data_IF_520152370116
#
_entry.id   IF_520152370116
#
_cell.length_a   1.000
_cell.length_b   1.000
_cell.length_c   1.000
_cell.angle_alpha   90.00
_cell.angle_beta   90.00
_cell.angle_gamma   90.00
#
_symmetry.space_group_name_H-M   'P 1'
#
loop_
_entity.id
_entity.type
_entity.pdbx_description
1 polymer ?
#
# COMPACT_ATOMS: atom_id res chain seq x y z
N UNK A 1 -9.71 12.11 12.85
CA UNK A 1 -8.32 12.84 11.73
C UNK A 1 -7.54 13.26 12.69
N UNK A 2 -6.34 12.78 12.25
CA UNK A 2 -4.88 13.55 13.47
C UNK A 2 -4.91 14.13 12.29
N UNK A 3 -3.99 15.64 13.04
CA UNK A 3 -3.70 17.06 12.60
C UNK A 3 -2.33 17.01 13.33
N UNK A 4 -1.49 15.92 13.13
CA UNK A 4 -0.03 15.86 13.38
C UNK A 4 1.04 15.51 12.43
N UNK A 5 1.56 16.68 12.30
CA UNK A 5 2.04 16.49 10.90
C UNK A 5 3.71 15.20 11.46
N UNK A 6 4.05 15.41 12.95
CA UNK A 6 5.46 14.10 12.82
C UNK A 6 4.61 12.83 13.24
N UNK A 7 3.53 12.73 13.68
CA UNK A 7 2.46 11.30 13.17
C UNK A 7 2.12 11.10 11.97
N UNK A 8 2.24 11.62 10.93
CA UNK A 8 1.79 11.64 9.22
C UNK A 8 3.27 11.19 8.76
N UNK A 9 4.28 12.03 9.17
CA UNK A 9 5.59 11.36 8.69
C UNK A 9 5.96 9.98 9.11
N UNK A 10 6.26 9.77 10.42
CA UNK A 10 6.13 8.91 11.20
C UNK A 10 5.69 7.30 9.74
N UNK A 11 4.47 7.49 10.16
CA UNK A 11 3.54 6.48 9.28
C UNK A 11 3.74 6.20 8.33
N UNK A 12 3.93 7.56 7.49
CA UNK A 12 3.89 7.56 5.74
C UNK A 12 5.37 6.77 5.86
N UNK A 13 6.25 7.30 6.49
CA UNK A 13 8.24 6.77 6.57
C UNK A 13 7.99 5.03 6.85
N UNK A 14 6.82 4.75 8.14
CA UNK A 14 6.94 3.11 7.67
C UNK A 14 6.02 2.28 7.03
N UNK A 15 5.41 2.85 6.21
CA UNK A 15 4.37 2.50 5.06
C UNK A 15 5.51 2.30 4.02
N UNK A 16 6.47 3.06 3.57
CA UNK A 16 7.15 3.16 2.45
C UNK A 16 8.02 2.02 2.83
N UNK A 17 9.25 2.12 3.80
CA UNK A 17 9.97 1.22 3.98
C UNK A 17 9.22 0.53 4.37
N UNK A 18 7.93 -0.51 4.59
CA UNK A 18 7.76 -1.63 4.80
C UNK A 18 7.51 -2.21 3.18
N UNK A 19 6.82 -1.46 2.41
CA UNK A 19 6.51 -1.45 1.24
C UNK A 19 7.57 -1.83 0.07
N UNK A 20 9.09 -1.04 0.63
CA UNK A 20 10.16 -1.36 -0.26
C UNK A 20 10.61 -3.00 0.39
N UNK A 21 10.50 -3.17 1.90
CA UNK A 21 10.84 -4.49 2.27
C UNK A 21 9.89 -5.57 1.71
N UNK A 22 8.45 -5.36 1.63
CA UNK A 22 7.79 -6.05 1.08
C UNK A 22 8.34 -6.40 -0.62
N UNK A 23 8.51 -5.43 -1.40
CA UNK A 23 9.02 -5.82 -2.66
C UNK A 23 9.81 -6.24 -3.09
N UNK A 24 10.92 -6.17 -2.11
CA UNK A 24 12.27 -6.51 -2.17
C UNK A 24 12.15 -8.57 -1.97
N UNK A 25 11.58 -8.60 -0.41
CA UNK A 25 10.92 -10.26 -0.19
C UNK A 25 9.94 -10.69 -1.10
N UNK A 26 9.02 -9.91 -1.94
CA UNK A 26 8.21 -10.98 -2.70
C UNK A 26 9.48 -11.06 -4.06
N UNK A 27 10.37 -10.64 -4.48
CA UNK A 27 11.16 -11.21 -5.77
C UNK A 27 12.01 -12.56 -5.40
N UNK A 28 11.78 -13.19 -4.03
CA UNK A 28 12.22 -14.00 -4.07
C UNK A 28 13.70 -14.34 -3.20
N UNK A 29 14.03 -13.24 -2.86
CA UNK A 29 15.86 -13.29 -2.68
C UNK A 29 16.44 -13.74 -1.21
N UNK A 30 15.10 -13.78 -0.56
CA UNK A 30 15.28 -14.30 0.77
C UNK A 30 14.57 -15.93 0.94
N UNK A 31 14.24 -16.70 -0.19
CA UNK A 31 13.73 -17.80 -0.26
C UNK A 31 14.82 -18.62 -0.83
N UNK A 32 16.14 -18.77 -1.09
CA UNK A 32 17.49 -19.12 -1.67
C UNK A 32 16.91 -19.71 -3.07
N UNK A 33 15.77 -19.23 -4.12
CA UNK A 33 15.29 -19.25 -5.45
C UNK A 33 16.46 -18.12 -6.26
N UNK A 34 17.67 -18.83 -6.74
CA UNK A 34 18.65 -18.51 -7.88
C UNK A 34 18.03 -17.47 -8.95
N UNK A 35 16.59 -17.52 -8.44
CA UNK A 35 15.59 -17.19 -10.12
C UNK A 35 14.76 -15.97 -9.67
N UNK A 36 15.30 -14.64 -9.76
CA UNK A 36 13.81 -13.36 -10.06
C UNK A 36 13.13 -14.12 -10.49
N UNK A 37 12.16 -14.14 -10.27
CA UNK A 37 10.85 -14.24 -10.80
C UNK A 37 10.45 -12.73 -11.39
N UNK A 38 10.61 -12.46 -12.36
CA UNK A 38 10.07 -11.40 -13.90
C UNK A 38 9.05 -11.31 -13.74
N UNK A 39 8.05 -11.99 -13.98
CA UNK A 39 6.55 -12.89 -13.78
C UNK A 39 5.72 -11.85 -12.33
N UNK A 40 6.27 -11.71 -11.29
CA UNK A 40 5.68 -10.42 -10.19
C UNK A 40 5.62 -9.30 -10.50
N UNK A 41 6.20 -8.77 -11.62
CA UNK A 41 5.43 -7.64 -12.08
C UNK A 41 4.28 -6.85 -12.78
N UNK A 42 4.17 -8.44 -13.54
CA UNK A 42 2.45 -8.65 -14.01
C UNK A 42 1.21 -8.46 -13.67
N UNK A 43 1.37 -9.15 -12.14
CA UNK A 43 0.33 -9.39 -10.51
C UNK A 43 -0.25 -8.11 -10.59
N UNK A 44 -1.73 -8.07 -10.70
CA UNK A 44 -2.27 -7.12 -10.79
C UNK A 44 -2.20 -6.51 -8.60
N UNK A 45 -1.86 -7.54 -8.23
CA UNK A 45 -1.80 -6.87 -6.37
C UNK A 45 -0.56 -6.39 -6.46
N UNK A 46 0.71 -6.44 -7.05
CA UNK A 46 1.81 -6.00 -7.04
C UNK A 46 1.63 -4.87 -7.58
N UNK A 47 1.18 -4.60 -9.32
CA UNK A 47 0.86 -3.21 -9.42
C UNK A 47 0.26 -1.83 -8.13
N UNK A 48 -0.79 -2.49 -7.86
CA UNK A 48 -1.45 -2.12 -6.74
C UNK A 48 -0.72 -1.51 -5.49
N UNK A 49 0.04 -2.65 -5.36
CA UNK A 49 0.68 -2.14 -4.31
C UNK A 49 1.89 -1.14 -4.85
N UNK A 50 2.42 -1.30 -5.41
CA UNK A 50 3.64 -0.12 -6.07
C UNK A 50 3.12 1.04 -6.16
N UNK A 51 1.71 1.30 -7.32
CA UNK A 51 0.94 2.51 -7.37
C UNK A 51 0.65 2.63 -5.84
N UNK A 52 0.28 2.45 -4.77
CA UNK A 52 -0.33 3.03 -3.55
C UNK A 52 1.18 3.39 -2.79
N UNK A 53 2.43 2.64 -3.05
CA UNK A 53 3.60 2.61 -2.55
C UNK A 53 4.28 4.35 -2.83
N UNK A 54 3.45 4.16 -4.13
CA UNK A 54 4.55 5.82 -5.24
C UNK A 54 3.79 7.03 -4.75
N UNK A 55 2.23 6.16 -4.35
CA UNK A 55 0.83 7.84 -3.72
C UNK A 55 2.03 7.91 -2.87
N UNK A 56 1.79 7.04 -1.65
CA UNK A 56 2.55 7.59 -0.22
C UNK A 56 3.78 8.01 -0.07
N UNK A 57 4.63 7.69 -1.40
CA UNK A 57 5.89 8.45 -1.34
C UNK A 57 5.77 9.47 -1.61
N UNK A 58 4.92 9.63 -2.67
CA UNK A 58 4.71 11.39 -3.22
C UNK A 58 4.13 12.13 -1.79
N UNK A 59 3.06 11.73 -0.83
CA UNK A 59 2.73 12.45 0.18
C UNK A 59 3.56 12.39 1.24
N UNK A 60 4.77 11.33 1.80
CA UNK A 60 5.83 11.95 2.35
C UNK A 60 6.83 13.39 2.22
N UNK A 61 6.80 13.43 0.83
CA UNK A 61 7.52 14.21 0.22
C UNK A 61 6.97 15.68 0.64
N UNK A 62 5.65 15.45 0.30
CA UNK A 62 4.96 16.67 0.72
C UNK A 62 5.03 17.11 2.12
N UNK A 63 4.59 16.10 2.72
CA UNK A 63 4.21 16.45 4.48
C UNK A 63 5.80 16.99 4.78
N UNK A 64 6.77 16.11 4.34
CA UNK A 64 8.45 16.76 4.56
C UNK A 64 8.53 18.31 4.30
N UNK A 65 8.06 18.52 3.28
CA UNK A 65 8.00 19.92 2.48
C UNK A 65 7.38 20.99 3.24
N UNK A 66 6.26 20.81 4.12
CA UNK A 66 5.23 21.40 4.61
C UNK A 66 5.55 22.20 5.67
N UNK A 67 5.36 22.88 6.08
CA UNK A 67 5.68 24.05 7.38
C UNK A 67 4.50 23.68 8.78
N UNK A 68 3.38 23.50 7.52
CA UNK A 68 2.00 23.44 8.87
C UNK A 68 1.50 22.56 8.79
N UNK A 69 0.28 22.16 10.05
CA UNK A 69 -0.24 20.59 9.86
C UNK A 69 -1.52 20.87 8.88
N UNK A 70 -1.48 20.52 7.64
CA UNK A 70 -2.17 20.79 6.89
C UNK A 70 -2.45 19.72 5.96
N UNK A 71 -3.45 18.88 5.66
CA UNK A 71 -4.10 17.47 4.89
C UNK A 71 -4.27 17.82 3.55
N UNK A 72 -3.28 18.15 2.89
CA UNK A 72 -3.62 18.09 1.36
C UNK A 72 -2.86 16.89 0.82
N UNK A 73 -3.64 15.63 0.11
CA UNK A 73 -3.31 14.81 -0.83
C UNK A 73 -2.57 15.53 -2.41
N UNK A 74 -1.15 14.88 -2.77
CA UNK A 74 -0.82 15.51 -3.44
C UNK A 74 -1.93 15.23 -4.75
N UNK A 75 -2.29 14.23 -4.70
CA UNK A 75 -3.24 13.86 -5.98
C UNK A 75 -4.69 12.82 -5.61
N UNK A 76 -5.64 13.35 -4.71
CA UNK A 76 -6.47 13.27 -4.15
C UNK A 76 -7.39 12.06 -5.28
N UNK A 77 -6.98 12.28 -6.50
CA UNK A 77 -7.83 11.25 -7.17
C UNK A 77 -7.19 9.59 -6.99
N UNK A 78 -6.15 10.08 -7.70
CA UNK A 78 -4.97 8.72 -7.41
C UNK A 78 -5.09 7.95 -5.77
N UNK A 79 -5.42 8.62 -5.11
CA UNK A 79 -5.07 7.91 -3.72
C UNK A 79 -6.77 7.39 -3.42
N UNK A 80 -7.47 7.88 -4.29
CA UNK A 80 -9.05 7.07 -5.00
C UNK A 80 -8.80 5.66 -5.25
N UNK A 81 -8.05 5.97 -6.57
CA UNK A 81 -7.93 4.70 -7.13
C UNK A 81 -7.10 3.56 -6.38
N UNK A 82 -6.23 4.10 -5.74
CA UNK A 82 -4.76 3.13 -5.12
C UNK A 82 -5.85 2.83 -4.02
N UNK A 83 -6.83 3.42 -3.44
CA UNK A 83 -7.62 2.55 -2.10
C UNK A 83 -8.51 1.68 -2.91
N UNK A 84 -9.24 1.93 -4.13
CA UNK A 84 -9.93 0.89 -4.35
C UNK A 84 -9.03 -0.37 -4.93
N UNK A 85 -7.96 -0.19 -5.72
CA UNK A 85 -7.04 -0.85 -5.79
C UNK A 85 -6.41 -2.05 -4.80
N UNK A 86 -5.75 -1.34 -3.83
CA UNK A 86 -5.27 -2.28 -2.97
C UNK A 86 -6.75 -2.68 -2.10
N UNK A 87 -7.74 -2.45 -1.60
CA UNK A 87 -8.67 -2.84 -1.13
C UNK A 87 -9.27 -4.62 -1.93
N UNK A 88 -9.61 -3.96 -3.34
CA UNK A 88 -9.67 -5.01 -4.09
C UNK A 88 -8.95 -6.37 -3.58
N UNK A 89 -7.34 -5.99 -3.67
CA UNK A 89 -6.38 -6.76 -3.67
C UNK A 89 -6.15 -7.60 -2.52
N UNK A 90 -6.00 -6.61 -1.06
CA UNK A 90 -6.85 -7.57 0.06
C UNK A 90 -7.87 -8.07 0.48
N UNK A 91 -9.14 -7.76 -0.36
CA UNK A 91 -10.41 -8.71 -0.26
C UNK A 91 -9.88 -9.73 -0.87
N UNK A 92 -9.53 -10.04 -2.09
CA UNK A 92 -9.03 -11.16 -3.48
C UNK A 92 -7.95 -11.52 -2.55
N UNK A 93 -7.02 -11.92 -2.27
CA UNK A 93 -6.73 -12.40 -1.62
C UNK A 93 -6.96 -13.44 -0.42
N UNK A 94 -7.54 -12.34 0.71
CA UNK A 94 -8.10 -13.48 2.07
C UNK A 94 -9.04 -13.51 1.70
N UNK A 95 -9.93 -13.56 1.30
CA UNK A 95 -11.17 -14.22 1.00
C UNK A 95 -10.78 -15.13 0.40
N UNK A 96 -10.35 -15.10 -1.37
CA UNK A 96 -10.95 -16.09 -2.06
C UNK A 96 -9.36 -16.86 -2.62
N UNK A 97 -7.91 -16.28 -2.31
CA UNK A 97 -6.75 -16.76 -2.47
C UNK A 97 -5.91 -17.90 -0.91
N UNK A 98 -6.30 -16.86 -0.15
CA UNK A 98 -5.41 -17.55 1.27
C UNK A 98 -6.17 -19.11 1.43
N UNK A 99 -7.62 -19.72 1.25
CA UNK A 99 -8.06 -20.83 1.58
C UNK A 99 -8.19 -21.56 0.03
N UNK A 100 -7.32 -21.36 -1.16
CA UNK A 100 -8.00 -21.85 -2.51
C UNK A 100 -6.94 -23.44 -2.49
N UNK A 101 -8.25 -24.45 -2.91
CA UNK A 101 -7.56 -25.43 -2.98
C UNK A 101 -6.49 -25.94 -3.43
N UNK A 102 -5.39 -26.32 -3.50
CA UNK A 102 -3.88 -26.70 -4.06
C UNK A 102 -2.88 -25.72 -3.82
N UNK A 103 -3.42 -24.40 -2.87
CA UNK A 103 -2.36 -23.71 -2.58
C UNK A 103 -1.58 -24.17 -1.20
N UNK A 104 -0.25 -24.05 -1.23
CA UNK A 104 0.70 -24.15 -0.14
C UNK A 104 -0.03 -23.21 0.99
N UNK A 105 -0.42 -23.70 1.98
CA UNK A 105 -1.22 -22.57 3.17
C UNK A 105 0.72 -22.35 4.04
N UNK A 106 1.51 -22.46 3.72
CA UNK A 106 2.79 -21.92 4.21
C UNK A 106 2.77 -20.56 3.55
N UNK A 107 2.90 -21.09 2.16
CA UNK A 107 2.68 -19.57 1.25
C UNK A 107 2.41 -18.39 1.76
N UNK A 108 1.40 -17.98 2.41
CA UNK A 108 0.07 -17.10 2.88
C UNK A 108 1.26 -16.59 4.06
N UNK A 109 1.99 -17.17 4.38
CA UNK A 109 3.02 -16.58 5.88
C UNK A 109 4.13 -15.91 5.63
N UNK A 110 4.58 -16.13 3.87
CA UNK A 110 6.02 -15.90 4.07
C UNK A 110 6.01 -14.30 4.01
N UNK A 111 7.03 -13.52 4.52
CA UNK A 111 7.07 -12.42 4.89
C UNK A 111 6.50 -11.63 3.50
N UNK A 112 6.83 -11.72 2.78
CA UNK A 112 6.38 -10.98 1.43
C UNK A 112 5.17 -10.79 1.15
N UNK A 113 4.45 -11.97 1.33
CA UNK A 113 3.05 -12.21 1.32
C UNK A 113 2.01 -11.66 2.19
N UNK A 114 2.44 -11.91 3.19
CA UNK A 114 2.26 -11.19 4.80
C UNK A 114 1.82 -9.68 4.45
N UNK A 115 3.30 -8.96 3.93
CA UNK A 115 3.68 -7.80 3.99
C UNK A 115 2.06 -6.84 2.59
N UNK A 116 2.03 -7.46 1.46
CA UNK A 116 1.72 -7.04 0.58
C UNK A 116 0.13 -7.30 0.49
N UNK A 117 -0.25 -8.36 1.09
CA UNK A 117 -1.60 -8.67 0.50
C UNK A 117 -2.15 -8.25 2.28
N UNK A 118 -1.81 -8.21 3.18
CA UNK A 118 -2.57 -7.93 4.54
C UNK A 118 -1.83 -6.42 5.30
N UNK A 119 -0.54 -6.10 5.74
CA UNK A 119 0.32 -4.90 6.30
C UNK A 119 -0.33 -3.97 5.70
N UNK A 120 0.14 -4.16 4.05
CA UNK A 120 0.56 -2.82 3.25
C UNK A 120 -1.29 -2.05 2.97
N UNK A 121 -2.23 -2.97 2.77
CA UNK A 121 -3.60 -2.79 2.00
C UNK A 121 -3.99 -2.36 3.56
N UNK A 122 -4.23 -3.00 4.91
CA UNK A 122 -4.51 -1.95 5.72
C UNK A 122 -3.95 -1.05 6.37
N UNK A 123 -2.91 -0.65 6.61
CA UNK A 123 -1.91 0.73 6.62
C UNK A 123 -2.47 1.54 5.58
N UNK A 124 -2.62 1.41 4.87
CA UNK A 124 -3.05 2.25 3.24
C UNK A 124 -4.95 2.49 3.94
N UNK A 125 -5.31 1.73 4.08
CA UNK A 125 -7.00 1.84 4.79
C UNK A 125 -7.12 2.91 5.89
N UNK A 126 -5.85 2.41 6.81
CA UNK A 126 -5.77 3.25 7.75
C UNK A 126 -5.43 5.01 7.89
N UNK A 127 -4.44 5.15 7.02
CA UNK A 127 -4.04 6.40 6.39
C UNK A 127 -5.59 7.29 5.72
N UNK A 128 -6.35 6.40 5.21
CA UNK A 128 -7.04 7.28 4.68
C UNK A 128 -7.96 7.48 5.57
N UNK A 129 -8.08 7.45 6.40
CA UNK A 129 -9.34 7.50 8.04
C UNK A 129 -8.72 8.22 9.30
N UNK A 130 -7.09 7.93 8.45
CA UNK A 130 -6.34 8.96 10.44
C UNK A 130 -6.05 9.74 9.74
N UNK A 131 -5.57 10.10 8.39
CA UNK A 131 -5.14 11.65 7.74
C UNK A 131 -5.42 12.26 6.75
N UNK A 132 -6.33 11.31 6.31
CA UNK A 132 -6.95 12.27 4.72
C UNK A 132 -8.12 12.77 5.33
N UNK A 133 -8.14 14.13 4.66
CA UNK A 133 -9.02 15.09 4.76
C UNK A 133 -10.11 15.30 3.84
N UNK A 134 -11.39 14.71 3.89
CA UNK A 134 -12.28 14.22 2.96
C UNK A 134 -12.92 15.78 2.98
N UNK A 135 -12.28 16.44 1.26
CA UNK A 135 -13.36 17.31 1.16
C UNK A 135 -14.35 17.04 -0.04
N UNK A 136 -15.52 18.32 0.28
CA UNK A 136 -16.45 17.46 -0.38
C UNK A 136 -16.77 17.25 -1.73
N UNK A 137 -15.99 16.28 -2.51
CA UNK A 137 -16.43 16.26 -3.83
C UNK A 137 -17.29 16.30 -4.49
N UNK A 138 -17.08 17.34 -5.49
CA UNK A 138 -18.47 17.63 -6.35
C UNK A 138 -18.69 16.55 -7.38
N UNK A 139 -19.92 16.13 -7.69
CA UNK A 139 -20.27 15.43 -8.54
C UNK A 139 -19.62 15.09 -9.81
N UNK A 140 -19.71 16.29 -10.42
CA UNK A 140 -18.75 16.39 -11.58
C UNK A 140 -17.01 16.92 -11.74
N UNK A 141 -16.43 16.60 -10.49
CA UNK A 141 -14.85 16.78 -10.55
C UNK A 141 -14.91 15.08 -11.57
N UNK A 142 -13.73 15.76 -12.51
CA UNK A 142 -13.31 13.89 -13.06
C UNK A 142 -11.99 13.42 -12.06
#
# INVERSE_FOLDING_TARGET
MIKNRTAQLIFQTVYCTLGFVGCVASLGIFDNVNVIRWDFYVHFTNISNFLCIGIMFAALIQTAKKKEDSYVSAVPMLKCIGMLGILLTFLVFNIMLAGAEGRDPQANWRVGSLISHVVLPIMYIADWFLFYERKKAKWYYP
#
